data_IF_601867582916
#
_entry.id   IF_601867582916
#
_cell.length_a   1.000
_cell.length_b   1.000
_cell.length_c   1.000
_cell.angle_alpha   90.00
_cell.angle_beta   90.00
_cell.angle_gamma   90.00
#
_symmetry.space_group_name_H-M   'P 1'
#
loop_
_entity.id
_entity.type
_entity.pdbx_description
1 polymer ?
#
# COMPACT_ATOMS: atom_id res chain seq x y z
N UNK A 1 24.20 33.29 -47.62
CA UNK A 1 23.89 34.40 -46.53
C UNK A 1 22.81 33.15 -46.08
N UNK A 2 22.79 32.01 -45.40
CA UNK A 2 21.29 31.59 -44.80
C UNK A 2 22.35 30.49 -44.00
N UNK A 3 22.62 30.47 -43.01
CA UNK A 3 23.35 29.85 -41.70
C UNK A 3 23.51 30.17 -40.41
N UNK A 4 23.24 31.46 -40.29
CA UNK A 4 23.44 31.68 -38.62
C UNK A 4 22.00 31.86 -37.48
N UNK A 5 21.23 31.50 -38.32
CA UNK A 5 19.48 31.49 -37.14
C UNK A 5 19.41 29.91 -36.33
N UNK A 6 20.36 29.27 -36.80
CA UNK A 6 19.83 27.75 -35.59
C UNK A 6 20.39 27.75 -34.64
N UNK A 7 21.69 28.74 -34.30
CA UNK A 7 22.28 28.48 -32.62
C UNK A 7 20.59 29.42 -31.86
N UNK A 8 20.21 30.53 -32.62
CA UNK A 8 19.48 31.08 -31.57
C UNK A 8 17.93 30.54 -31.74
N UNK A 9 17.62 29.77 -32.53
CA UNK A 9 16.36 29.38 -32.09
C UNK A 9 16.41 28.13 -30.91
N UNK A 10 17.91 27.38 -30.95
CA UNK A 10 17.78 26.44 -30.35
C UNK A 10 18.12 26.81 -29.29
N UNK A 11 18.84 28.43 -28.84
CA UNK A 11 18.75 27.97 -27.20
C UNK A 11 17.43 29.85 -26.84
N UNK A 12 16.78 29.74 -27.91
CA UNK A 12 15.05 30.29 -27.54
C UNK A 12 14.55 29.09 -26.88
N UNK A 13 14.50 28.16 -27.82
CA UNK A 13 13.66 26.88 -27.07
C UNK A 13 14.23 26.19 -25.76
N UNK A 14 15.62 26.02 -25.95
CA UNK A 14 15.93 25.76 -24.43
C UNK A 14 15.56 26.77 -23.28
N UNK A 15 15.70 27.77 -23.56
CA UNK A 15 15.09 28.87 -22.30
C UNK A 15 13.75 28.64 -22.24
N UNK A 16 12.88 28.48 -23.43
CA UNK A 16 11.37 28.21 -23.10
C UNK A 16 11.45 26.42 -22.14
N UNK A 17 11.63 25.74 -21.94
CA UNK A 17 11.98 24.38 -22.09
C UNK A 17 12.20 24.42 -20.40
N UNK A 18 12.96 25.57 -20.51
CA UNK A 18 13.72 25.53 -19.10
C UNK A 18 13.06 26.56 -17.94
N UNK A 19 12.09 27.91 -18.30
CA UNK A 19 11.24 28.58 -17.83
C UNK A 19 9.66 27.94 -17.87
N UNK A 20 9.49 26.90 -18.70
CA UNK A 20 8.40 25.91 -18.39
C UNK A 20 8.44 24.99 -17.44
N UNK A 21 9.12 24.31 -17.28
CA UNK A 21 9.84 23.58 -16.02
C UNK A 21 10.17 24.38 -14.68
N UNK A 22 10.99 25.19 -14.96
CA UNK A 22 10.90 26.39 -13.83
C UNK A 22 9.67 26.70 -13.24
N UNK A 23 8.71 27.16 -14.17
CA UNK A 23 7.33 27.25 -13.66
C UNK A 23 6.09 26.47 -13.19
N UNK A 24 6.43 25.32 -13.68
CA UNK A 24 6.15 23.51 -13.27
C UNK A 24 6.71 23.69 -11.57
N UNK A 25 7.58 23.68 -11.26
CA UNK A 25 8.48 23.52 -10.29
C UNK A 25 7.89 24.78 -9.30
N UNK A 26 8.12 25.86 -9.64
CA UNK A 26 7.40 26.79 -8.51
C UNK A 26 5.85 26.65 -8.23
N UNK A 27 5.23 26.24 -9.81
CA UNK A 27 3.90 26.01 -9.14
C UNK A 27 3.54 24.69 -8.23
N UNK A 28 4.14 23.53 -8.12
CA UNK A 28 4.67 22.79 -7.29
C UNK A 28 4.91 23.44 -6.25
N UNK A 29 5.37 24.26 -6.04
CA UNK A 29 6.58 24.39 -4.55
C UNK A 29 5.22 25.60 -4.08
N UNK A 30 4.10 25.97 -4.56
CA UNK A 30 3.72 27.31 -4.30
C UNK A 30 2.29 27.22 -3.35
N UNK A 31 1.82 25.72 -3.23
CA UNK A 31 0.55 25.58 -2.98
C UNK A 31 0.70 23.78 -2.17
N UNK A 32 1.58 23.95 -1.14
CA UNK A 32 1.91 22.54 -0.39
C UNK A 32 0.19 22.08 0.28
N UNK A 33 -1.10 23.15 0.44
CA UNK A 33 -2.36 22.65 0.73
C UNK A 33 -3.02 22.12 -0.35
N UNK A 34 -2.68 22.86 -1.70
CA UNK A 34 -3.37 22.07 -2.73
C UNK A 34 -2.98 20.49 -2.92
N UNK A 35 -1.50 20.31 -3.29
CA UNK A 35 -0.92 19.04 -2.88
C UNK A 35 -1.35 18.06 -1.42
N UNK A 36 -2.05 18.63 -0.57
CA UNK A 36 -1.80 17.50 0.66
C UNK A 36 -3.57 17.43 0.47
N UNK A 37 -4.39 18.64 -0.05
CA UNK A 37 -5.68 18.31 -0.54
C UNK A 37 -6.42 17.09 -1.21
N UNK A 38 -4.82 17.38 -2.60
CA UNK A 38 -5.29 16.21 -3.33
C UNK A 38 -5.03 14.79 -3.04
N UNK A 39 -3.65 14.59 -2.46
CA UNK A 39 -3.42 13.09 -1.42
C UNK A 39 -4.36 12.70 -0.44
N UNK A 40 -5.27 13.65 -0.01
CA UNK A 40 -6.19 13.37 0.32
C UNK A 40 -7.63 12.77 -0.13
N UNK A 41 -8.25 13.58 -1.18
CA UNK A 41 -9.21 13.04 -1.81
C UNK A 41 -8.48 11.74 -2.70
N UNK A 42 -7.56 11.56 -2.96
CA UNK A 42 -7.03 10.66 -3.94
C UNK A 42 -7.11 9.11 -2.57
N UNK A 43 -6.85 9.52 -1.35
CA UNK A 43 -6.80 8.48 0.02
C UNK A 43 -8.24 8.11 0.26
N UNK A 44 -8.94 8.66 -0.48
CA UNK A 44 -10.63 8.85 0.06
C UNK A 44 -11.19 8.04 -1.14
N UNK A 45 -11.01 7.71 -2.32
CA UNK A 45 -10.81 7.42 -3.51
C UNK A 45 -10.62 6.61 -3.23
N UNK A 46 -9.17 6.01 -3.26
CA UNK A 46 -8.83 4.24 -3.32
C UNK A 46 -9.63 3.81 -1.91
N UNK A 47 -9.67 4.22 -0.16
CA UNK A 47 -10.68 3.55 0.52
C UNK A 47 -11.78 3.17 0.57
N UNK A 48 -12.59 4.48 -0.76
CA UNK A 48 -13.85 3.64 -0.55
C UNK A 48 -14.28 2.37 -1.72
N UNK A 49 -13.66 2.78 -2.83
CA UNK A 49 -13.13 1.92 -3.92
C UNK A 49 -12.73 0.16 -3.26
N UNK A 50 -11.36 0.33 -2.40
CA UNK A 50 -11.28 -0.95 -1.18
C UNK A 50 -12.21 -1.30 -0.56
N UNK A 51 -13.10 -0.80 0.28
CA UNK A 51 -14.05 -0.98 0.82
C UNK A 51 -15.20 -1.70 -0.08
N UNK A 52 -15.36 -0.61 -0.61
CA UNK A 52 -16.85 -1.59 -2.08
C UNK A 52 -16.28 -2.90 -2.82
N UNK A 53 -15.07 -2.85 -3.09
CA UNK A 53 -14.36 -4.09 -3.87
C UNK A 53 -14.24 -5.10 -2.59
N UNK A 54 -14.32 -4.97 -1.32
CA UNK A 54 -14.00 -6.07 -0.68
C UNK A 54 -15.21 -6.48 0.16
N UNK A 55 -16.20 -5.93 -0.29
CA UNK A 55 -17.76 -6.42 0.24
C UNK A 55 -17.84 -7.99 0.06
N UNK A 56 -17.68 -8.77 -1.29
CA UNK A 56 -17.52 -10.17 -1.67
C UNK A 56 -15.96 -10.43 -0.77
N UNK A 57 -16.54 -11.06 0.34
CA UNK A 57 -15.59 -11.58 1.01
C UNK A 57 -14.61 -12.90 -0.08
N UNK A 58 -14.63 -13.02 -0.96
CA UNK A 58 -13.48 -14.01 -1.91
C UNK A 58 -12.58 -12.94 -2.64
N UNK A 59 -13.31 -11.00 -3.03
CA UNK A 59 -12.83 -10.59 -3.34
C UNK A 59 -11.65 -9.49 -2.78
N UNK A 60 -11.81 -9.99 -1.65
CA UNK A 60 -10.83 -8.62 -0.72
C UNK A 60 -9.95 -8.74 -0.97
N UNK A 61 -9.00 -9.88 -0.69
CA UNK A 61 -7.63 -9.94 -1.89
C UNK A 61 -7.16 -9.07 -2.98
N UNK A 62 -8.23 -9.48 -3.58
CA UNK A 62 -7.93 -8.77 -5.15
C UNK A 62 -7.83 -6.93 -4.45
N UNK A 63 -8.92 -6.53 -4.36
CA UNK A 63 -9.20 -5.22 -3.45
C UNK A 63 -7.69 -4.41 -2.90
N UNK A 64 -7.34 -5.47 -1.49
CA UNK A 64 -6.11 -4.90 -0.87
C UNK A 64 -4.76 -4.64 -1.57
N UNK A 65 -5.43 -6.11 -2.70
CA UNK A 65 -3.73 -5.76 -3.65
C UNK A 65 -3.93 -4.68 -4.45
N UNK A 66 -4.57 -4.28 -4.86
CA UNK A 66 -5.34 -2.73 -6.01
C UNK A 66 -5.01 -1.90 -4.93
N UNK A 67 -5.59 -1.88 -3.46
CA UNK A 67 -5.24 -0.50 -3.15
C UNK A 67 -3.66 -0.22 -2.79
N UNK A 68 -3.15 -1.16 -2.57
CA UNK A 68 -1.45 -1.20 -2.29
C UNK A 68 -0.80 -1.05 -3.75
N UNK A 69 -1.15 -1.15 -5.42
CA UNK A 69 -0.77 -0.87 -6.28
C UNK A 69 -1.41 1.18 -6.82
N UNK A 70 -2.20 1.55 -6.00
CA UNK A 70 -2.60 2.34 -6.02
C UNK A 70 -1.82 3.35 -5.71
N UNK A 71 -1.59 2.65 -4.03
CA UNK A 71 -0.98 3.59 -3.18
C UNK A 71 0.77 3.54 -3.49
N UNK A 72 1.26 2.75 -4.08
CA UNK A 72 2.65 2.71 -4.69
C UNK A 72 2.72 4.52 -5.58
N UNK A 73 1.54 3.96 -6.72
CA UNK A 73 1.69 5.29 -7.45
C UNK A 73 1.63 6.36 -6.98
N UNK A 74 0.19 6.79 -6.16
CA UNK A 74 0.94 8.08 -4.98
C UNK A 74 1.52 8.09 -4.38
N UNK A 75 2.73 7.35 -3.84
CA UNK A 75 3.90 7.39 -3.18
C UNK A 75 4.85 7.76 -4.51
N UNK A 76 4.88 7.35 -5.39
CA UNK A 76 5.87 7.70 -6.53
C UNK A 76 5.99 9.28 -7.26
N UNK A 77 4.64 9.91 -6.58
CA UNK A 77 3.95 11.23 -7.12
C UNK A 77 2.98 10.89 -8.64
N UNK A 78 2.50 9.86 -8.60
CA UNK A 78 1.51 9.77 -9.78
C UNK A 78 0.20 10.34 -9.23
N UNK A 79 -0.30 11.46 -9.31
CA UNK A 79 -1.63 11.46 -8.68
C UNK A 79 -2.29 11.07 -9.55
N UNK A 80 -1.89 11.41 -10.99
CA UNK A 80 -3.18 10.84 -12.14
C UNK A 80 -3.52 9.71 -12.49
N UNK A 81 -5.43 9.50 -12.26
CA UNK A 81 -6.20 8.53 -12.45
C UNK A 81 -5.99 7.47 -11.28
N UNK A 82 -6.14 7.92 -10.32
CA UNK A 82 -6.11 6.69 -9.49
C UNK A 82 -7.07 5.88 -9.38
N UNK A 83 -8.23 6.00 -9.54
CA UNK A 83 -9.69 5.10 -9.81
C UNK A 83 -9.18 4.08 -10.62
N UNK A 84 -8.52 4.82 -12.45
CA UNK A 84 -8.25 3.71 -13.32
C UNK A 84 -7.20 3.08 -12.69
N UNK A 85 -5.80 3.20 -11.90
CA UNK A 85 -5.07 2.42 -11.82
C UNK A 85 -5.53 1.55 -10.69
N UNK A 86 -6.10 1.87 -9.74
CA UNK A 86 -7.03 0.96 -8.54
C UNK A 86 -7.63 -0.26 -9.57
N UNK A 87 -8.47 -0.19 -10.22
CA UNK A 87 -9.59 -1.09 -11.14
C UNK A 87 -8.15 -1.67 -12.50
N UNK A 88 -7.45 -1.04 -12.81
CA UNK A 88 -5.98 -1.79 -13.59
C UNK A 88 -5.83 -2.64 -12.68
N UNK A 89 -5.02 -2.48 -11.72
CA UNK A 89 -4.37 -3.91 -10.64
C UNK A 89 -5.54 -4.56 -10.16
N UNK A 90 -6.62 -3.90 -9.75
CA UNK A 90 -7.52 -5.03 -9.79
C UNK A 90 -7.89 -6.16 -9.99
N UNK A 91 -8.22 -5.54 -11.59
CA UNK A 91 -8.58 -6.65 -12.56
C UNK A 91 -7.35 -7.79 -13.26
N UNK A 92 -5.97 -6.53 -13.36
CA UNK A 92 -4.99 -7.39 -13.95
C UNK A 92 -4.34 -8.40 -12.47
N UNK A 93 -4.06 -8.47 -11.66
CA UNK A 93 -3.73 -9.12 -10.05
C UNK A 93 -4.90 -9.81 -10.00
N UNK A 94 -6.00 -10.18 -9.93
CA UNK A 94 -6.87 -10.37 -9.55
C UNK A 94 -6.98 -11.94 -8.98
N UNK A 95 -6.72 -12.98 -9.53
CA UNK A 95 -6.23 -14.40 -9.63
C UNK A 95 -5.03 -14.68 -8.39
N UNK A 96 -3.86 -13.82 -8.94
CA UNK A 96 -3.14 -13.84 -7.91
C UNK A 96 -3.11 -13.16 -6.62
N UNK A 97 -3.50 -11.99 -6.27
CA UNK A 97 -4.04 -11.59 -5.41
C UNK A 97 -4.88 -12.07 -4.37
N UNK A 98 -6.11 -12.98 -4.94
CA UNK A 98 -7.10 -13.64 -4.69
C UNK A 98 -6.79 -15.37 -4.21
N UNK A 99 -5.53 -15.86 -4.64
CA UNK A 99 -4.93 -17.10 -4.30
C UNK A 99 -4.05 -16.75 -3.38
N UNK A 100 -3.23 -15.78 -3.08
CA UNK A 100 -2.31 -15.34 -1.94
C UNK A 100 -3.30 -14.69 -0.82
N UNK A 101 -4.01 -14.12 -0.78
CA UNK A 101 -4.89 -13.76 0.55
C UNK A 101 -5.71 -15.43 0.98
N UNK A 102 -5.50 -16.22 -0.01
CA UNK A 102 -6.20 -17.73 0.70
C UNK A 102 -5.30 -18.11 1.66
N UNK A 103 -3.81 -17.55 1.63
CA UNK A 103 -3.09 -17.82 2.66
C UNK A 103 -3.24 -17.31 4.00
N UNK A 104 -3.26 -16.00 3.52
CA UNK A 104 -3.90 -15.44 5.38
C UNK A 104 -4.73 -15.75 5.75
N UNK A 105 -6.34 -16.25 4.79
CA UNK A 105 -7.36 -15.88 4.88
C UNK A 105 -7.62 -17.31 6.46
N UNK A 106 -6.93 -18.30 6.77
CA UNK A 106 -6.88 -19.03 7.95
C UNK A 106 -6.69 -19.12 9.00
N UNK A 107 -5.68 -17.83 8.89
CA UNK A 107 -4.96 -16.84 10.46
C UNK A 107 -5.79 -16.35 10.94
N UNK A 108 -6.84 -15.27 9.88
CA UNK A 108 -7.87 -14.21 10.10
C UNK A 108 -8.69 -15.09 10.92
N UNK A 109 -9.32 -16.08 9.96
CA UNK A 109 -11.08 -17.25 10.62
C UNK A 109 -9.94 -17.52 11.83
N UNK A 110 -8.94 -17.81 12.25
CA UNK A 110 -8.68 -18.41 13.66
C UNK A 110 -8.90 -17.09 14.60
N UNK A 111 -8.26 -16.25 14.33
CA UNK A 111 -8.18 -15.18 15.54
C UNK A 111 -9.73 -14.28 15.39
N UNK A 112 -10.58 -14.15 14.64
CA UNK A 112 -11.96 -13.93 14.87
C UNK A 112 -12.83 -14.87 15.74
N UNK A 113 -12.68 -16.61 15.20
CA UNK A 113 -13.10 -17.37 16.06
C UNK A 113 -12.32 -17.21 17.33
N UNK A 114 -11.23 -17.05 17.96
CA UNK A 114 -10.59 -17.02 19.39
C UNK A 114 -11.50 -15.90 20.13
N UNK A 115 -10.90 -14.64 19.75
CA UNK A 115 -12.24 -13.72 20.09
C UNK A 115 -13.54 -13.67 20.15
N UNK A 116 -14.56 -14.70 19.28
CA UNK A 116 -15.71 -14.70 19.45
C UNK A 116 -15.87 -15.85 20.49
N UNK A 117 -15.34 -17.01 20.55
CA UNK A 117 -15.62 -17.87 21.64
C UNK A 117 -14.79 -17.30 23.05
N UNK A 118 -14.13 -16.41 22.74
CA UNK A 118 -13.49 -15.58 24.06
C UNK A 118 -14.61 -15.00 24.87
N UNK A 119 -15.29 -14.22 24.15
CA UNK A 119 -16.66 -13.20 24.30
C UNK A 119 -17.83 -13.93 24.33
N UNK A 120 -17.94 -14.73 24.13
CA UNK A 120 -19.20 -15.59 24.43
C UNK A 120 -18.75 -16.31 25.94
N UNK A 121 -18.07 -16.59 26.12
CA UNK A 121 -17.59 -17.35 27.52
C UNK A 121 -17.77 -18.58 26.86
N UNK A 122 -17.79 -19.37 25.92
CA UNK A 122 -17.90 -20.97 25.49
C UNK A 122 -16.23 -21.62 25.34
N UNK A 123 -15.57 -20.62 25.52
CA UNK A 123 -14.20 -21.28 25.78
C UNK A 123 -13.06 -20.30 26.81
N UNK A 124 -12.55 -20.34 27.70
CA UNK A 124 -11.17 -20.01 28.23
C UNK A 124 -10.32 -20.17 27.73
N UNK A 125 -9.80 -19.19 26.89
CA UNK A 125 -8.64 -19.37 26.38
C UNK A 125 -7.71 -18.55 27.07
N UNK A 126 -6.31 -19.46 27.46
CA UNK A 126 -5.04 -19.08 28.22
C UNK A 126 -4.46 -18.28 27.93
N UNK A 127 -3.93 -16.91 28.72
CA UNK A 127 -3.45 -15.94 28.38
C UNK A 127 -2.21 -16.37 27.31
N UNK A 128 -1.46 -17.11 27.53
CA UNK A 128 -0.30 -17.18 26.87
C UNK A 128 -0.97 -17.33 25.38
N UNK A 129 -1.94 -18.69 25.09
CA UNK A 129 -2.40 -18.80 24.05
C UNK A 129 -2.75 -17.37 23.17
N UNK A 130 -3.34 -16.46 24.18
CA UNK A 130 -3.63 -15.23 23.22
C UNK A 130 -2.62 -14.53 22.92
N UNK A 131 -1.66 -14.42 23.82
CA UNK A 131 -0.19 -13.84 23.23
C UNK A 131 0.54 -14.09 22.20
N UNK A 132 0.82 -15.39 22.16
CA UNK A 132 1.15 -16.91 20.81
C UNK A 132 -0.10 -15.87 19.47
N UNK A 133 -1.42 -16.00 19.37
CA UNK A 133 -2.13 -15.72 18.72
C UNK A 133 -1.77 -14.26 18.24
N UNK A 134 -1.72 -13.45 19.06
CA UNK A 134 -1.69 -11.97 18.71
C UNK A 134 -0.14 -11.47 18.15
N UNK A 135 0.73 -11.58 18.54
CA UNK A 135 1.87 -12.58 18.27
C UNK A 135 2.47 -12.73 16.50
N UNK A 136 1.57 -13.79 16.42
CA UNK A 136 1.35 -14.43 14.78
C UNK A 136 0.72 -13.60 14.00
N UNK A 137 -0.77 -12.75 14.43
CA UNK A 137 -1.37 -12.02 13.84
C UNK A 137 -0.64 -10.63 13.18
N UNK A 138 0.31 -10.40 14.36
CA UNK A 138 1.28 -9.08 13.71
C UNK A 138 2.20 -9.45 13.25
N UNK A 139 2.72 -10.72 13.02
CA UNK A 139 3.42 -10.97 12.00
C UNK A 139 3.09 -11.44 10.43
N UNK A 140 1.81 -11.94 10.59
CA UNK A 140 1.11 -11.89 9.06
C UNK A 140 0.33 -10.44 8.82
N UNK A 141 -0.24 -9.48 9.51
CA UNK A 141 -0.31 -8.03 9.00
C UNK A 141 0.49 -7.70 8.20
N UNK A 142 2.15 -7.67 8.86
CA UNK A 142 3.05 -7.25 8.17
C UNK A 142 3.31 -7.46 7.23
N UNK A 143 3.39 -8.76 7.01
CA UNK A 143 3.98 -9.75 5.65
C UNK A 143 2.75 -9.53 4.80
N UNK A 144 1.27 -9.15 5.09
CA UNK A 144 0.65 -9.07 4.09
C UNK A 144 0.48 -7.79 3.28
N UNK A 145 1.27 -6.67 4.17
CA UNK A 145 1.54 -5.69 3.33
C UNK A 145 2.38 -5.66 2.05
N UNK A 146 3.84 -6.46 2.23
CA UNK A 146 4.72 -6.52 1.74
C UNK A 146 4.24 -7.44 0.32
N UNK A 147 3.30 -8.65 0.59
CA UNK A 147 2.53 -9.22 -0.11
C UNK A 147 1.75 -8.97 -1.68
N UNK A 148 0.77 -8.16 -0.87
CA UNK A 148 0.20 -6.98 -2.02
C UNK A 148 1.61 -6.06 -2.93
N UNK A 149 2.20 -5.76 -1.98
CA UNK A 149 3.00 -4.66 -3.17
C UNK A 149 3.76 -5.69 -4.17
N UNK A 150 4.01 -6.67 -4.04
CA UNK A 150 4.90 -8.22 -4.75
C UNK A 150 3.96 -8.46 -5.85
N UNK A 151 2.85 -8.81 -5.47
CA UNK A 151 1.96 -8.83 -6.12
C UNK A 151 1.83 -7.94 -7.78
N UNK A 152 1.76 -6.89 -7.11
CA UNK A 152 1.57 -5.32 -7.93
C UNK A 152 2.86 -5.38 -8.71
N UNK A 153 4.12 -5.63 -8.37
CA UNK A 153 5.49 -5.71 -9.25
C UNK A 153 6.24 -6.61 -9.84
N UNK A 154 5.88 -8.31 -9.24
CA UNK A 154 6.24 -9.49 -9.52
C UNK A 154 5.02 -10.04 -10.15
N UNK A 155 5.02 -10.90 -11.60
CA UNK A 155 3.98 -12.31 -12.12
C UNK A 155 5.50 -13.23 -11.32
N UNK A 156 4.81 -13.41 -9.91
CA UNK A 156 5.22 -14.52 -9.20
C UNK A 156 4.18 -15.55 -9.25
N UNK A 157 4.31 -16.70 -8.89
CA UNK A 157 2.87 -17.62 -8.87
C UNK A 157 2.58 -17.56 -6.99
N UNK A 158 1.88 -17.36 -6.18
CA UNK A 158 1.14 -16.81 -5.20
C UNK A 158 1.86 -17.78 -3.87
N UNK A 159 2.33 -18.88 -4.12
CA UNK A 159 3.04 -19.44 -3.08
C UNK A 159 4.29 -18.77 -3.05
N UNK A 160 5.19 -18.74 -4.32
CA UNK A 160 6.33 -17.77 -4.47
C UNK A 160 6.37 -16.74 -3.50
N UNK A 161 5.96 -15.99 -3.81
CA UNK A 161 5.31 -14.46 -3.59
C UNK A 161 5.13 -14.68 -2.08
N UNK A 162 4.44 -15.33 -1.85
CA UNK A 162 4.15 -15.87 -0.12
C UNK A 162 5.26 -16.21 0.81
N UNK A 163 6.44 -16.77 0.08
CA UNK A 163 7.40 -17.07 0.38
C UNK A 163 8.78 -16.06 0.53
N UNK A 164 8.93 -15.15 -0.89
CA UNK A 164 9.27 -13.87 -0.23
C UNK A 164 8.79 -12.74 0.43
N UNK A 165 7.77 -12.74 0.51
CA UNK A 165 7.10 -11.78 1.92
C UNK A 165 7.55 -12.35 2.57
N UNK A 166 8.01 -13.35 3.32
CA UNK A 166 8.63 -13.63 4.47
C UNK A 166 9.48 -13.10 4.73
N UNK A 167 10.43 -13.63 3.75
CA UNK A 167 11.86 -13.06 3.44
C UNK A 167 12.54 -11.78 3.95
N UNK A 168 11.30 -10.64 3.02
CA UNK A 168 11.40 -9.40 3.01
C UNK A 168 11.00 -8.90 4.33
N UNK A 169 9.92 -9.97 5.21
CA UNK A 169 9.16 -9.12 6.45
C UNK A 169 10.41 -9.36 7.67
N UNK A 170 10.91 -10.42 7.69
CA UNK A 170 12.03 -10.89 8.53
C UNK A 170 13.22 -10.00 8.38
N UNK A 171 13.45 -9.99 6.78
CA UNK A 171 15.14 -9.18 6.71
C UNK A 171 14.94 -7.58 6.68
N UNK A 172 13.46 -7.23 7.14
CA UNK A 172 13.41 -5.42 7.41
C UNK A 172 12.12 -5.21 8.10
N UNK A 173 12.39 -5.89 9.88
CA UNK A 173 11.95 -5.98 11.01
C UNK A 173 11.73 -4.29 11.37
N UNK A 174 12.42 -3.34 10.89
CA UNK A 174 12.20 -1.78 11.38
C UNK A 174 10.85 -1.32 10.71
N UNK A 175 10.86 -1.64 9.44
CA UNK A 175 10.02 -1.05 8.47
C UNK A 175 8.78 -1.95 8.18
N UNK A 176 8.90 -3.51 8.55
CA UNK A 176 7.65 -4.25 9.02
C UNK A 176 6.94 -3.57 10.35
N UNK A 177 7.44 -3.43 11.31
CA UNK A 177 6.99 -2.76 12.71
C UNK A 177 6.12 -1.43 12.44
N UNK A 178 6.80 -0.79 11.24
CA UNK A 178 5.99 0.63 10.98
C UNK A 178 5.41 0.26 10.71
N UNK A 179 4.81 -0.63 9.43
CA UNK A 179 3.35 -1.14 8.65
C UNK A 179 2.65 -1.44 9.89
N UNK A 180 2.61 -2.22 10.80
CA UNK A 180 2.28 -3.30 11.78
C UNK A 180 1.74 -1.52 12.76
N UNK A 181 2.55 -1.49 13.48
CA UNK A 181 2.04 0.02 14.01
C UNK A 181 1.30 1.30 13.42
N UNK A 182 1.23 1.75 12.16
CA UNK A 182 0.10 2.57 11.13
C UNK A 182 -1.01 1.54 11.37
N UNK A 183 -1.14 0.60 11.17
CA UNK A 183 -2.37 0.01 11.19
C UNK A 183 -3.33 -0.24 12.82
N UNK A 184 -2.25 -1.06 13.58
CA UNK A 184 -2.41 -0.93 15.00
C UNK A 184 -3.12 0.89 15.20
N UNK A 185 -2.62 1.72 14.89
CA UNK A 185 -2.72 2.80 15.77
C UNK A 185 -4.75 3.57 15.10
N UNK A 186 -4.32 3.10 13.49
CA UNK A 186 -5.75 3.23 12.93
C UNK A 186 -7.23 2.61 13.53
N UNK A 187 -6.42 1.07 14.03
CA UNK A 187 -7.43 0.64 14.45
C UNK A 187 -8.31 1.21 16.08
N UNK A 188 -7.21 1.42 16.65
CA UNK A 188 -7.19 1.60 17.56
C UNK A 188 -8.12 3.12 17.63
N UNK A 189 -7.53 4.26 16.97
CA UNK A 189 -8.61 5.53 17.00
C UNK A 189 -9.87 4.84 15.97
N UNK A 190 -9.93 4.12 15.47
CA UNK A 190 -11.11 3.42 14.87
C UNK A 190 -12.38 3.04 16.09
N UNK A 191 -11.65 2.02 17.12
CA UNK A 191 -12.74 1.69 18.06
C UNK A 191 -12.89 2.66 19.37
N UNK A 192 -11.96 3.39 20.06
CA UNK A 192 -11.67 4.86 21.21
C UNK A 192 -12.59 5.52 20.45
N UNK A 193 -12.91 6.10 18.88
CA UNK A 193 -13.61 6.76 18.61
C UNK A 193 -15.39 6.40 17.84
N UNK A 194 -15.61 5.36 17.73
CA UNK A 194 -16.86 4.89 17.07
C UNK A 194 -17.92 5.33 18.30
N UNK A 195 -18.83 6.07 18.18
CA UNK A 195 -20.11 5.86 16.71
C UNK A 195 -19.09 7.59 16.29
N UNK A 196 -18.34 8.51 17.19
CA UNK A 196 -18.71 9.47 16.72
C UNK A 196 -17.68 9.84 15.14
N UNK A 197 -16.57 9.33 15.01
CA UNK A 197 -15.69 9.14 13.85
C UNK A 197 -15.52 8.24 12.87
N UNK A 198 -16.92 7.26 13.20
CA UNK A 198 -17.03 6.39 11.77
C UNK A 198 -17.11 6.70 10.63
N UNK A 199 -17.50 7.86 10.11
CA UNK A 199 -17.86 8.38 9.02
C UNK A 199 -16.02 8.26 8.45
N UNK A 200 -15.09 9.31 9.01
CA UNK A 200 -13.64 9.43 8.88
C UNK A 200 -13.14 8.12 8.90
N UNK A 201 -13.70 7.05 9.31
CA UNK A 201 -12.52 5.28 9.18
C UNK A 201 -13.21 4.99 8.07
N UNK A 202 -14.43 5.64 7.55
CA UNK A 202 -14.78 4.39 6.60
C UNK A 202 -14.09 5.36 4.99
N UNK A 203 -13.41 6.62 4.88
CA UNK A 203 -12.98 7.35 4.63
C UNK A 203 -11.09 7.29 4.24
N UNK A 204 -10.36 6.71 4.90
CA UNK A 204 -9.31 6.66 5.68
C UNK A 204 -9.07 5.24 5.86
N UNK A 205 -9.71 4.79 7.25
CA UNK A 205 -9.36 3.68 7.68
C UNK A 205 -8.30 2.54 7.57
N UNK A 206 -8.49 2.47 6.17
CA UNK A 206 -7.67 1.71 4.89
C UNK A 206 -6.52 2.33 4.51
N UNK A 207 -6.78 3.09 3.61
CA UNK A 207 -5.89 3.57 2.81
C UNK A 207 -5.00 4.59 3.65
N UNK A 208 -5.29 5.26 4.49
CA UNK A 208 -3.87 6.15 5.11
C UNK A 208 -3.07 5.22 6.02
N UNK A 209 -3.19 4.20 6.87
CA UNK A 209 -2.20 3.75 7.08
C UNK A 209 -1.65 2.79 6.27
N UNK A 210 -2.31 1.98 5.43
CA UNK A 210 -1.81 1.58 3.99
C UNK A 210 -0.93 2.63 3.18
N UNK A 211 -1.43 3.95 3.14
CA UNK A 211 0.20 4.24 2.63
C UNK A 211 1.35 4.73 3.02
N UNK A 212 1.09 4.91 4.49
CA UNK A 212 2.19 4.68 5.40
C UNK A 212 3.05 3.56 5.31
N UNK A 213 2.48 2.60 5.40
CA UNK A 213 3.15 1.22 4.96
C UNK A 213 3.75 1.04 3.81
N UNK A 214 2.87 1.47 2.39
CA UNK A 214 3.78 1.79 1.40
C UNK A 214 5.05 2.45 1.44
N UNK A 215 4.85 3.81 1.72
CA UNK A 215 5.92 4.99 2.36
C UNK A 215 6.85 4.05 2.84
N UNK A 216 6.85 3.37 4.00
CA UNK A 216 7.92 2.53 4.65
C UNK A 216 8.55 1.10 4.04
N UNK A 217 7.89 0.40 3.61
CA UNK A 217 8.23 -0.84 2.86
C UNK A 217 8.28 -0.52 1.43
N UNK A 218 8.41 0.32 0.64
CA UNK A 218 9.15 0.17 -0.85
C UNK A 218 10.36 0.39 -1.04
N UNK A 219 11.47 1.39 0.02
CA UNK A 219 12.33 1.47 -0.15
C UNK A 219 13.51 0.07 0.10
N UNK A 220 12.44 -0.90 0.93
CA UNK A 220 13.05 -2.06 0.97
C UNK A 220 12.77 -2.81 -0.07
N UNK A 221 11.99 -2.70 -0.65
CA UNK A 221 11.93 -4.07 -2.21
C UNK A 221 12.49 -3.11 -3.07
N UNK A 222 13.18 -1.70 -3.13
CA UNK A 222 14.20 -1.69 -4.10
C UNK A 222 15.35 -1.48 -3.75
N UNK A 223 15.76 -1.62 -2.53
CA UNK A 223 16.75 -1.93 -2.41
C UNK A 223 17.24 -3.45 -2.55
N UNK A 224 16.37 -4.27 -2.06
CA UNK A 224 16.50 -5.73 -2.60
C UNK A 224 16.75 -5.62 -4.25
N UNK A 225 16.10 -5.04 -4.95
CA UNK A 225 15.81 -5.32 -6.91
C UNK A 225 17.25 -4.63 -6.83
N UNK A 226 18.04 -3.98 -6.42
CA UNK A 226 19.36 -3.16 -6.64
C UNK A 226 20.02 -4.35 -6.69
N UNK A 227 20.44 -5.21 -5.29
CA UNK A 227 21.21 -6.25 -4.99
C UNK A 227 21.16 -7.46 -5.87
N UNK A 228 19.70 -7.64 -6.41
CA UNK A 228 19.98 -9.22 -7.48
C UNK A 228 19.95 -8.48 -8.32
N UNK A 229 20.15 -7.12 -9.12
CA UNK A 229 20.50 -6.82 -10.42
C UNK A 229 21.87 -6.78 -10.55
N UNK A 230 22.49 -6.41 -9.38
CA UNK A 230 23.97 -6.00 -9.46
C UNK A 230 25.03 -7.75 -9.08
N UNK A 231 23.96 -8.82 -8.71
CA UNK A 231 24.55 -10.43 -8.34
C UNK A 231 24.31 -10.81 -9.92
N UNK A 232 23.08 -10.72 -10.93
CA UNK A 232 22.77 -10.79 -12.30
C UNK A 232 23.96 -10.40 -13.20
N UNK A 233 24.69 -9.26 -12.98
CA UNK A 233 25.18 -8.54 -14.02
C UNK A 233 26.61 -8.73 -13.91
N UNK A 234 26.95 -10.26 -12.79
CA UNK A 234 28.27 -10.63 -12.56
C UNK A 234 28.52 -12.64 -13.00
#
# INVERSE_FOLDING_TARGET
MVENSRPEETQLNRQAEDEEMESSDRQYKEHPLQHFLTLACNLMIVNVLTALCALPVFTAGASFSAMSGALVRLTEGDDSGVAASFFGSFRRNFHDATMLYLFYLPVFLIDVSCIALSRTGLAVIPGFVSVILFAVSVLFLGSAVYASILVNRYKNTAAATFRNTWILAFGYLPRTAVSVLSYAVAGALVYFTWPWLGALALLFGLSLPGYMSVKAVLPAIREQEEINAGRSGK
#
